data_IF_354915711896
#
_entry.id   IF_354915711896
#
_cell.length_a   1.000
_cell.length_b   1.000
_cell.length_c   1.000
_cell.angle_alpha   90.00
_cell.angle_beta   90.00
_cell.angle_gamma   90.00
#
_symmetry.space_group_name_H-M   'P 1'
#
loop_
_entity.id
_entity.type
_entity.pdbx_description
1 polymer ?
#
# COMPACT_ATOMS: atom_id res chain seq x y z
N UNK A 1 -8.74 -84.36 -29.12
CA UNK A 1 -7.88 -84.75 -29.10
C UNK A 1 -6.62 -83.86 -28.02
N UNK A 2 -6.54 -83.85 -27.00
CA UNK A 2 -5.60 -84.25 -25.97
C UNK A 2 -3.77 -83.35 -26.52
N UNK A 3 -3.57 -82.69 -25.67
CA UNK A 3 -3.00 -82.36 -24.30
C UNK A 3 -2.13 -81.40 -24.26
N UNK A 4 -2.38 -80.28 -23.00
CA UNK A 4 -1.77 -80.82 -21.85
C UNK A 4 -0.26 -80.94 -21.53
N UNK A 5 0.53 -80.00 -21.13
CA UNK A 5 0.63 -79.83 -19.23
C UNK A 5 2.07 -78.52 -19.23
N UNK A 6 1.61 -77.85 -18.56
CA UNK A 6 2.49 -77.72 -17.20
C UNK A 6 1.86 -76.54 -16.24
N UNK A 7 1.53 -76.61 -15.11
CA UNK A 7 1.33 -75.56 -13.66
C UNK A 7 1.98 -75.42 -13.13
N UNK A 8 2.21 -74.40 -12.06
CA UNK A 8 2.61 -73.26 -11.87
C UNK A 8 3.74 -73.16 -10.35
N UNK A 9 4.38 -72.03 -10.04
CA UNK A 9 3.70 -71.64 -9.05
C UNK A 9 3.13 -69.98 -8.84
N UNK A 10 2.57 -69.71 -8.21
CA UNK A 10 1.95 -68.33 -7.76
C UNK A 10 3.23 -67.05 -6.84
N UNK A 11 3.35 -66.38 -7.18
CA UNK A 11 3.61 -65.00 -5.96
C UNK A 11 3.05 -63.85 -6.58
N UNK A 12 2.65 -62.97 -5.35
CA UNK A 12 2.36 -61.55 -5.49
C UNK A 12 2.92 -59.99 -6.43
N UNK A 13 1.66 -59.63 -6.52
CA UNK A 13 2.02 -58.09 -7.27
C UNK A 13 2.67 -57.34 -6.59
N UNK A 14 3.48 -56.29 -6.87
CA UNK A 14 4.01 -54.98 -6.93
C UNK A 14 4.10 -53.80 -7.95
N UNK A 15 3.35 -52.63 -7.90
CA UNK A 15 2.99 -51.81 -8.97
C UNK A 15 4.08 -51.19 -9.72
N UNK A 16 4.28 -50.60 -10.41
CA UNK A 16 4.89 -50.17 -11.37
C UNK A 16 5.14 -48.67 -11.01
N UNK A 17 6.59 -48.22 -10.66
CA UNK A 17 6.37 -46.77 -10.88
C UNK A 17 6.25 -46.25 -12.19
N UNK A 18 4.97 -44.86 -11.76
CA UNK A 18 4.45 -44.25 -12.52
C UNK A 18 5.37 -42.80 -12.61
N UNK A 19 5.98 -42.70 -13.12
CA UNK A 19 6.84 -40.94 -13.45
C UNK A 19 6.17 -39.76 -13.35
N UNK A 20 5.48 -39.45 -12.31
CA UNK A 20 4.87 -37.77 -12.25
C UNK A 20 5.13 -36.88 -13.87
N UNK A 21 4.41 -37.25 -14.98
CA UNK A 21 4.50 -36.30 -15.35
C UNK A 21 4.11 -34.57 -15.11
N UNK A 22 4.89 -34.14 -15.79
CA UNK A 22 4.83 -32.59 -15.30
C UNK A 22 3.21 -31.94 -15.58
N UNK A 23 2.85 -31.57 -14.33
CA UNK A 23 1.16 -31.25 -14.31
C UNK A 23 1.52 -29.59 -14.67
N UNK A 24 1.11 -29.28 -15.70
CA UNK A 24 0.79 -28.08 -16.13
C UNK A 24 -0.47 -27.23 -15.09
N UNK A 25 -0.28 -26.39 -14.66
CA UNK A 25 -1.27 -25.25 -13.37
C UNK A 25 -2.57 -25.45 -14.41
N UNK A 26 -3.63 -25.68 -14.33
CA UNK A 26 -4.80 -25.38 -14.76
C UNK A 26 -5.12 -23.88 -13.71
N UNK A 27 -4.35 -23.23 -13.75
CA UNK A 27 -4.91 -21.97 -13.43
C UNK A 27 -6.30 -21.26 -13.23
N UNK A 28 -7.01 -21.94 -12.94
CA UNK A 28 -9.07 -21.32 -13.11
C UNK A 28 -9.00 -20.87 -12.15
N UNK A 29 -8.32 -19.55 -11.33
CA UNK A 29 -9.32 -18.64 -11.00
C UNK A 29 -8.68 -17.12 -11.59
N UNK A 30 -9.75 -16.93 -12.10
CA UNK A 30 -9.17 -15.09 -13.07
C UNK A 30 -8.95 -14.25 -11.70
N UNK A 31 -7.74 -13.68 -11.35
CA UNK A 31 -7.10 -13.86 -10.40
C UNK A 31 -7.11 -11.75 -11.40
N UNK A 32 -8.33 -11.32 -11.56
CA UNK A 32 -8.55 -10.19 -11.96
C UNK A 32 -7.26 -9.16 -11.54
N UNK A 33 -6.00 -8.77 -12.16
CA UNK A 33 -5.36 -8.19 -11.97
C UNK A 33 -5.26 -6.40 -12.57
N UNK A 34 -6.22 -5.88 -11.88
CA UNK A 34 -5.92 -4.11 -12.09
C UNK A 34 -4.73 -3.46 -12.72
N UNK A 35 -4.41 -2.95 -13.74
CA UNK A 35 -3.19 -2.50 -14.34
C UNK A 35 -2.41 -1.37 -13.17
N UNK A 36 -2.54 -1.43 -11.62
CA UNK A 36 -2.38 0.04 -11.02
C UNK A 36 -0.97 -0.14 -11.03
N UNK A 37 0.11 -1.07 -11.36
CA UNK A 37 1.25 -0.93 -11.21
C UNK A 37 1.85 0.18 -11.70
N UNK A 38 1.42 0.39 -12.97
CA UNK A 38 2.25 1.98 -13.42
C UNK A 38 1.86 2.93 -12.92
N UNK A 39 0.66 3.13 -12.08
CA UNK A 39 0.30 4.27 -11.46
C UNK A 39 1.00 4.45 -9.84
N UNK A 40 1.34 3.09 -9.35
CA UNK A 40 2.40 3.28 -8.42
C UNK A 40 3.74 3.44 -8.73
N UNK A 41 4.19 3.50 -10.12
CA UNK A 41 5.92 4.02 -10.62
C UNK A 41 5.66 5.23 -10.50
N UNK A 42 4.22 5.86 -10.83
CA UNK A 42 4.24 7.47 -11.27
C UNK A 42 3.77 8.11 -9.53
N UNK A 43 3.45 7.22 -9.12
CA UNK A 43 3.30 8.23 -7.93
C UNK A 43 4.75 7.70 -6.77
N UNK A 44 5.63 6.89 -6.85
CA UNK A 44 6.45 6.48 -6.20
C UNK A 44 7.79 7.66 -6.77
N UNK A 45 8.09 7.59 -8.26
CA UNK A 45 8.78 8.33 -8.35
C UNK A 45 8.55 9.97 -8.27
N UNK A 46 7.08 10.08 -8.49
CA UNK A 46 6.69 11.64 -8.17
C UNK A 46 6.54 12.11 -6.65
N UNK A 47 6.65 11.42 -5.92
CA UNK A 47 7.63 11.55 -4.38
C UNK A 47 9.02 11.83 -4.35
N UNK A 48 9.85 11.35 -5.19
CA UNK A 48 11.18 11.16 -5.10
C UNK A 48 11.34 12.47 -5.29
N UNK A 49 10.64 13.17 -6.51
CA UNK A 49 10.51 14.15 -7.32
C UNK A 49 10.38 15.21 -6.40
N UNK A 50 9.00 15.11 -5.50
CA UNK A 50 8.57 15.94 -4.87
C UNK A 50 9.60 16.42 -3.37
N UNK A 51 10.67 15.23 -2.65
CA UNK A 51 11.50 15.60 -1.94
C UNK A 51 12.81 16.16 -2.16
N UNK A 52 12.76 15.55 -3.38
CA UNK A 52 13.76 16.61 -4.10
C UNK A 52 13.79 18.13 -4.18
N UNK A 53 12.85 18.24 -4.78
CA UNK A 53 12.67 19.46 -4.73
C UNK A 53 12.35 20.29 -3.24
N UNK A 54 11.36 19.59 -2.34
CA UNK A 54 11.50 20.37 -0.92
C UNK A 54 13.36 20.54 -0.73
N UNK A 55 13.90 19.25 -0.83
CA UNK A 55 15.09 19.76 0.15
C UNK A 55 16.13 20.78 -1.05
N UNK A 56 15.84 21.05 -2.11
CA UNK A 56 16.49 22.40 -2.74
C UNK A 56 15.77 23.56 -2.96
N UNK A 57 14.94 23.63 -1.75
CA UNK A 57 14.90 24.84 -0.70
C UNK A 57 16.12 25.61 -0.58
N UNK A 58 16.14 27.05 -0.88
CA UNK A 58 17.34 28.18 -0.68
C UNK A 58 16.85 29.51 -0.23
N UNK A 59 18.15 30.04 0.57
CA UNK A 59 17.76 31.23 0.68
C UNK A 59 17.17 31.63 2.11
N UNK A 60 17.70 32.55 2.70
CA UNK A 60 17.00 32.60 4.27
C UNK A 60 15.63 32.80 4.52
N UNK A 61 14.71 32.95 3.44
CA UNK A 61 13.27 32.30 3.72
C UNK A 61 12.90 30.85 3.46
N UNK A 62 13.77 30.30 3.12
CA UNK A 62 13.65 28.74 3.01
C UNK A 62 12.69 28.58 1.67
N UNK A 63 13.20 29.37 0.05
CA UNK A 63 12.28 29.73 -0.77
C UNK A 63 12.05 28.30 -1.07
N UNK A 64 11.06 27.65 -2.23
CA UNK A 64 10.83 27.06 -3.03
C UNK A 64 11.45 26.96 -4.01
N UNK A 65 11.93 26.00 -5.15
CA UNK A 65 12.82 26.01 -6.38
C UNK A 65 12.23 27.00 -7.21
N UNK A 66 10.92 26.74 -7.66
CA UNK A 66 9.44 26.83 -8.28
C UNK A 66 8.49 28.24 -7.98
N UNK A 67 8.17 29.20 -8.37
CA UNK A 67 7.14 29.92 -8.26
C UNK A 67 5.95 29.92 -8.85
N UNK A 68 4.44 30.37 -8.53
CA UNK A 68 3.67 30.62 -9.64
C UNK A 68 2.84 28.66 -9.98
N UNK A 69 2.76 29.08 -11.18
CA UNK A 69 2.15 27.97 -11.83
C UNK A 69 2.60 26.21 -11.66
N UNK A 70 4.11 26.20 -11.84
CA UNK A 70 4.74 25.44 -11.85
C UNK A 70 4.87 25.06 -10.17
N UNK A 71 5.14 26.05 -9.51
CA UNK A 71 4.98 25.52 -7.86
C UNK A 71 3.84 24.81 -8.03
N UNK A 72 2.57 25.25 -7.91
CA UNK A 72 1.60 24.41 -7.73
C UNK A 72 1.04 23.08 -8.66
N UNK A 73 1.40 22.78 -9.67
CA UNK A 73 1.25 21.69 -10.25
C UNK A 73 2.54 20.81 -9.02
N UNK A 74 3.69 21.43 -8.70
CA UNK A 74 4.96 20.42 -7.72
C UNK A 74 4.41 20.28 -6.46
N UNK A 75 3.36 20.47 -6.07
CA UNK A 75 3.09 21.05 -4.55
C UNK A 75 1.88 20.37 -4.91
N UNK A 76 0.67 19.96 -5.76
CA UNK A 76 -0.46 19.10 -6.12
C UNK A 76 0.18 17.91 -6.24
N UNK A 77 1.40 17.20 -6.05
CA UNK A 77 1.72 16.23 -6.47
C UNK A 77 1.23 15.18 -4.84
N UNK A 78 1.49 15.90 -4.29
CA UNK A 78 0.86 15.54 -2.27
C UNK A 78 -0.88 14.29 -2.99
N UNK A 79 -1.22 14.31 -4.27
CA UNK A 79 -2.64 13.68 -4.13
C UNK A 79 -1.78 12.34 -4.62
N UNK A 80 -0.84 11.94 -5.32
CA UNK A 80 -0.17 10.78 -5.19
C UNK A 80 0.14 9.52 -4.17
N UNK A 81 0.17 11.01 -2.64
CA UNK A 81 0.22 10.30 -1.44
C UNK A 81 -1.18 9.66 -1.31
N UNK A 82 -2.54 10.58 -1.18
CA UNK A 82 -3.37 9.97 -1.07
C UNK A 82 -4.33 8.62 -2.30
N UNK A 83 -3.43 8.88 -3.20
CA UNK A 83 -3.75 7.50 -3.74
C UNK A 83 -3.23 6.60 -3.24
N UNK A 84 -1.82 6.34 -2.37
CA UNK A 84 -1.78 5.34 -1.97
C UNK A 84 -2.10 4.76 -1.22
N UNK A 85 -3.09 5.61 -0.23
CA UNK A 85 -4.46 4.81 0.92
C UNK A 85 -5.54 4.40 -0.22
N UNK A 86 -5.84 5.39 -1.06
CA UNK A 86 -7.38 4.65 -1.75
C UNK A 86 -6.39 3.52 -1.97
N UNK A 87 -5.63 3.48 -2.60
CA UNK A 87 -5.43 1.91 -3.56
C UNK A 87 -4.92 0.68 -2.29
N UNK A 88 -4.45 0.92 -1.44
CA UNK A 88 -3.98 0.23 -0.06
C UNK A 88 -5.30 -0.19 0.36
N UNK A 89 -6.63 0.80 1.02
CA UNK A 89 -8.04 0.32 1.05
C UNK A 89 -8.50 -0.78 0.21
N UNK A 90 -8.51 0.09 -1.18
CA UNK A 90 -9.00 -0.68 -2.26
C UNK A 90 -8.58 -2.35 -2.43
N UNK A 91 -7.00 -2.92 -2.48
CA UNK A 91 -6.78 -4.20 -2.35
C UNK A 91 -7.02 -4.66 -1.06
N UNK A 92 -6.75 -3.96 -0.17
CA UNK A 92 -6.79 -5.05 0.86
C UNK A 92 -8.25 -5.28 1.42
N UNK A 93 -9.30 -4.34 1.00
CA UNK A 93 -10.73 -5.39 1.29
C UNK A 93 -10.93 -5.84 -0.14
N UNK A 94 -10.59 -5.64 -1.02
CA UNK A 94 -11.01 -6.62 -2.07
C UNK A 94 -11.67 -7.71 -1.93
N UNK A 95 -10.43 -8.76 -1.54
CA UNK A 95 -10.65 -10.30 -1.24
C UNK A 95 -11.70 -10.82 -0.34
N UNK A 96 -11.94 -9.32 0.42
CA UNK A 96 -12.89 -9.25 1.69
C UNK A 96 -14.35 -9.73 1.23
N UNK A 97 -14.32 -8.36 0.43
CA UNK A 97 -15.61 -7.99 0.19
C UNK A 97 -16.16 -8.98 -1.12
N UNK A 98 -15.50 -9.24 -2.03
CA UNK A 98 -15.73 -10.89 -2.56
C UNK A 98 -16.27 -11.88 -2.09
N UNK A 99 -15.33 -12.50 -1.22
CA UNK A 99 -15.79 -13.09 -0.25
C UNK A 99 -17.20 -13.21 -0.03
N UNK A 100 -17.14 -12.12 0.50
CA UNK A 100 -18.72 -11.82 1.66
C UNK A 100 -19.62 -11.57 0.40
N UNK A 101 -19.67 -11.47 -0.66
CA UNK A 101 -20.79 -11.11 -1.63
C UNK A 101 -21.16 -12.73 -2.50
N UNK A 102 -20.20 -13.22 -2.56
CA UNK A 102 -20.12 -14.61 -2.80
C UNK A 102 -20.63 -15.13 -2.14
N UNK A 103 -20.46 -14.79 -0.55
CA UNK A 103 -20.87 -16.40 0.31
C UNK A 103 -19.62 -17.25 0.66
N UNK A 104 -18.48 -17.01 0.08
CA UNK A 104 -17.14 -17.79 -0.01
C UNK A 104 -16.21 -17.33 1.59
N UNK A 105 -15.83 -18.40 1.96
CA UNK A 105 -14.79 -18.33 3.07
C UNK A 105 -13.95 -17.54 2.57
N UNK A 106 -13.52 -16.17 3.46
CA UNK A 106 -12.59 -15.51 3.24
C UNK A 106 -11.34 -15.73 4.42
N UNK A 107 -9.88 -15.99 4.08
CA UNK A 107 -8.93 -15.94 4.71
C UNK A 107 -9.16 -15.58 6.06
N UNK A 108 -8.50 -15.95 7.25
CA UNK A 108 -8.76 -15.06 8.71
C UNK A 108 -8.04 -13.52 8.42
N UNK A 109 -8.34 -12.46 9.44
CA UNK A 109 -7.18 -11.48 9.71
C UNK A 109 -6.00 -11.57 9.76
N UNK A 110 -5.92 -12.36 10.63
CA UNK A 110 -4.54 -12.61 11.11
C UNK A 110 -3.60 -13.62 9.75
N UNK A 111 -4.19 -14.10 8.84
CA UNK A 111 -2.96 -14.86 7.32
C UNK A 111 -3.37 -13.52 6.65
N UNK A 112 -4.47 -12.51 6.92
CA UNK A 112 -3.97 -11.29 6.33
C UNK A 112 -2.55 -10.78 6.98
N UNK A 113 -3.19 -10.45 8.04
CA UNK A 113 -2.49 -10.00 8.52
C UNK A 113 -0.42 -9.97 8.25
N UNK A 114 -0.44 -11.14 8.78
CA UNK A 114 0.88 -11.58 8.21
C UNK A 114 1.51 -12.22 6.63
N UNK A 115 0.57 -12.15 5.98
CA UNK A 115 1.00 -12.06 4.74
C UNK A 115 1.32 -10.65 4.39
N UNK A 116 0.96 -9.94 4.56
CA UNK A 116 1.08 -8.28 4.41
C UNK A 116 2.25 -8.10 5.17
N UNK A 117 2.16 -7.71 6.44
CA UNK A 117 3.63 -7.63 7.17
C UNK A 117 4.84 -8.39 6.77
N UNK A 118 4.68 -9.74 6.39
CA UNK A 118 5.99 -10.25 5.89
C UNK A 118 6.42 -9.82 4.43
N UNK A 119 5.43 -9.02 3.46
CA UNK A 119 5.56 -7.76 2.52
C UNK A 119 6.63 -7.25 2.90
N UNK A 120 6.39 -6.12 3.93
CA UNK A 120 6.56 -5.27 3.98
C UNK A 120 7.65 -4.55 5.08
N UNK A 121 7.44 -5.89 6.69
CA UNK A 121 8.55 -5.31 7.84
C UNK A 121 9.49 -5.61 7.70
N UNK A 122 9.99 -6.36 6.65
CA UNK A 122 11.57 -6.51 6.40
C UNK A 122 12.51 -6.13 5.85
N UNK A 123 11.59 -4.60 5.00
CA UNK A 123 12.32 -4.31 4.35
C UNK A 123 12.51 -2.90 5.35
N UNK A 124 11.26 -2.34 6.22
CA UNK A 124 10.51 -1.11 6.36
C UNK A 124 11.63 -1.43 8.00
N UNK A 125 11.64 -2.64 8.87
CA UNK A 125 12.92 -2.64 9.56
C UNK A 125 14.13 -2.79 9.25
N UNK A 126 14.60 -3.06 8.30
CA UNK A 126 15.94 -2.77 7.95
C UNK A 126 16.22 -1.51 7.51
N UNK A 127 15.50 -0.65 7.06
CA UNK A 127 15.62 0.71 6.94
C UNK A 127 15.73 1.72 8.14
N UNK A 128 14.78 1.31 9.13
CA UNK A 128 14.63 2.16 10.90
C UNK A 128 16.31 1.60 11.05
N UNK A 129 16.55 0.29 11.15
CA UNK A 129 17.80 0.13 11.97
C UNK A 129 19.01 0.31 11.32
N UNK A 130 19.04 0.35 10.06
CA UNK A 130 19.90 0.92 9.90
C UNK A 130 20.36 2.41 9.72
N UNK A 131 19.61 3.43 9.33
CA UNK A 131 19.00 4.65 9.34
C UNK A 131 19.39 5.17 10.84
N UNK A 132 18.79 4.51 11.94
CA UNK A 132 18.72 4.59 13.39
C UNK A 132 20.43 4.56 13.72
N UNK A 133 20.84 3.42 13.51
CA UNK A 133 22.35 2.95 13.91
C UNK A 133 23.61 4.15 13.04
N UNK A 134 23.38 4.31 11.66
CA UNK A 134 24.01 5.44 11.48
C UNK A 134 23.87 6.89 12.04
N UNK A 135 22.85 7.07 12.35
CA UNK A 135 22.47 8.64 13.21
C UNK A 135 22.96 8.38 14.55
N UNK A 136 22.89 7.24 15.23
CA UNK A 136 22.94 6.69 16.82
C UNK A 136 24.63 5.96 16.85
N UNK A 137 25.88 6.64 16.58
CA UNK A 137 27.07 6.20 16.54
C UNK A 137 27.21 5.48 18.16
N UNK A 138 26.56 6.05 18.98
CA UNK A 138 26.89 5.62 20.66
C UNK A 138 25.94 5.00 21.16
N UNK A 139 25.76 3.87 22.12
CA UNK A 139 24.57 3.26 22.79
C UNK A 139 24.61 4.40 24.31
N UNK A 140 23.42 4.51 24.43
CA UNK A 140 21.81 3.93 24.04
C UNK A 140 21.31 4.88 22.92
N UNK A 141 22.18 5.40 21.91
CA UNK A 141 21.20 6.12 21.33
C UNK A 141 19.96 6.94 21.70
N UNK A 142 19.44 7.34 20.67
CA UNK A 142 17.81 8.12 20.58
C UNK A 142 17.17 6.81 20.26
N UNK A 143 17.07 5.86 22.00
CA UNK A 143 16.00 4.53 22.23
C UNK A 143 14.51 4.71 22.10
N UNK A 144 14.06 5.96 22.60
CA UNK A 144 12.92 6.09 22.10
C UNK A 144 12.41 5.96 20.86
N UNK A 145 13.26 7.36 19.59
CA UNK A 145 12.94 7.06 18.29
C UNK A 145 12.82 6.02 18.25
N UNK A 146 13.81 4.96 18.20
CA UNK A 146 14.07 3.41 17.70
C UNK A 146 12.00 2.84 18.01
N UNK A 147 12.33 2.85 19.48
CA UNK A 147 11.29 2.25 19.66
C UNK A 147 9.68 2.88 18.90
N UNK A 148 9.39 4.06 18.93
CA UNK A 148 8.19 4.45 18.53
C UNK A 148 8.04 4.26 16.43
N UNK A 149 9.89 4.29 16.18
CA UNK A 149 9.61 3.68 15.04
C UNK A 149 9.51 2.29 14.68
N UNK A 150 9.88 1.26 15.00
CA UNK A 150 9.75 -0.17 15.43
C UNK A 150 8.34 -0.58 15.94
N UNK A 151 8.13 0.21 16.63
CA UNK A 151 6.39 -0.05 17.02
C UNK A 151 5.22 0.93 15.93
N UNK A 152 5.70 1.73 15.30
CA UNK A 152 4.73 2.30 14.28
C UNK A 152 4.25 3.39 14.90
N UNK A 153 4.53 3.46 16.19
CA UNK A 153 4.12 4.65 16.77
C UNK A 153 3.95 6.29 16.89
N UNK A 154 5.06 6.71 16.11
CA UNK A 154 5.94 7.65 15.85
C UNK A 154 4.95 8.68 15.22
N UNK A 155 4.16 8.03 14.52
CA UNK A 155 3.49 8.97 14.07
C UNK A 155 2.01 10.18 14.67
N UNK A 156 2.35 9.52 16.31
CA UNK A 156 1.20 10.02 16.97
C UNK A 156 1.91 10.79 18.11
N UNK A 157 3.38 11.69 17.60
CA UNK A 157 4.40 12.24 18.09
C UNK A 157 4.72 13.38 17.31
N UNK A 158 4.68 14.54 17.26
CA UNK A 158 5.45 15.45 16.34
C UNK A 158 6.75 15.74 16.32
N UNK A 159 7.34 15.29 17.74
CA UNK A 159 8.70 15.55 17.67
C UNK A 159 9.51 13.79 16.97
N UNK A 160 8.62 13.29 16.84
CA UNK A 160 9.24 11.32 16.46
C UNK A 160 8.87 11.41 14.64
N UNK A 161 7.49 11.88 14.11
CA UNK A 161 6.93 11.42 13.11
C UNK A 161 7.56 11.61 12.20
N UNK A 162 9.28 12.39 11.82
CA UNK A 162 9.70 12.12 10.91
C UNK A 162 11.41 12.26 11.02
N UNK A 163 11.41 11.55 12.05
CA UNK A 163 12.75 11.52 13.12
C UNK A 163 13.71 10.75 11.99
N UNK A 164 13.69 9.24 12.44
CA UNK A 164 14.30 8.14 11.48
C UNK A 164 14.62 8.43 10.39
N UNK A 165 13.39 8.37 9.63
CA UNK A 165 12.46 8.12 8.33
C UNK A 165 12.00 9.18 8.02
N UNK A 166 11.80 10.17 7.12
CA UNK A 166 10.60 11.51 7.44
C UNK A 166 9.10 10.58 6.22
N UNK A 167 9.30 10.31 5.66
CA UNK A 167 8.34 9.31 4.68
C UNK A 167 7.91 8.31 5.26
N UNK A 168 8.82 7.57 6.42
CA UNK A 168 8.07 6.05 7.26
C UNK A 168 6.23 6.22 7.46
N UNK A 169 6.19 7.59 8.05
CA UNK A 169 4.53 7.68 8.74
C UNK A 169 3.40 6.97 7.78
N UNK A 170 3.43 7.05 6.22
CA UNK A 170 2.76 6.63 5.46
C UNK A 170 2.14 5.26 5.87
N UNK A 171 3.35 4.53 5.95
CA UNK A 171 3.93 3.36 6.55
C UNK A 171 3.12 3.15 7.43
N UNK A 172 3.46 3.45 8.82
CA UNK A 172 2.61 3.48 10.00
C UNK A 172 0.87 3.40 9.68
N UNK A 173 0.94 5.05 9.34
CA UNK A 173 -0.11 4.87 9.45
C UNK A 173 -1.24 4.04 8.82
N UNK A 174 -0.76 3.14 7.15
CA UNK A 174 -1.41 2.23 7.00
C UNK A 174 -1.44 0.83 7.64
N UNK A 175 -0.45 0.68 8.51
CA UNK A 175 -0.01 -0.36 9.00
C UNK A 175 -1.25 -0.48 10.41
N UNK A 176 -1.42 0.77 10.81
CA UNK A 176 -2.89 0.54 12.04
C UNK A 176 -4.47 0.33 10.88
N UNK A 177 -4.65 0.70 9.86
CA UNK A 177 -5.44 0.36 9.19
C UNK A 177 -5.45 -1.29 8.88
N UNK A 178 -4.30 -2.20 8.48
CA UNK A 178 -3.85 -3.14 8.56
C UNK A 178 -4.48 -4.13 9.86
N UNK A 179 -4.21 -3.27 11.27
CA UNK A 179 -4.50 -4.29 12.06
C UNK A 179 -5.66 -3.68 12.10
N UNK A 180 -6.47 -2.57 12.35
CA UNK A 180 -7.95 -2.18 12.33
C UNK A 180 -8.85 -3.53 11.29
N UNK A 181 -8.55 -3.58 9.95
CA UNK A 181 -9.21 -4.70 9.40
C UNK A 181 -8.82 -6.14 9.64
N UNK A 182 -7.66 -6.27 10.12
CA UNK A 182 -7.31 -7.70 10.87
C UNK A 182 -8.20 -8.02 11.88
N UNK A 183 -8.70 -7.17 12.90
CA UNK A 183 -9.24 -7.07 13.96
C UNK A 183 -11.02 -7.14 13.53
N UNK A 184 -11.44 -6.96 12.53
CA UNK A 184 -12.84 -6.54 12.31
C UNK A 184 -13.05 -7.83 12.32
N UNK A 185 -12.57 -9.06 11.44
CA UNK A 185 -12.62 -10.67 11.25
C UNK A 185 -13.63 -11.13 12.19
N UNK A 186 -12.77 -11.43 12.76
CA UNK A 186 -13.49 -11.81 14.49
C UNK A 186 -14.91 -11.59 15.05
N UNK A 187 -15.48 -9.85 14.41
CA UNK A 187 -16.57 -9.04 14.92
C UNK A 187 -17.24 -9.70 13.87
N UNK A 188 -17.07 -9.58 12.15
CA UNK A 188 -17.86 -9.91 11.23
C UNK A 188 -18.43 -11.41 11.56
N UNK A 189 -17.33 -12.48 11.46
CA UNK A 189 -17.33 -13.77 11.83
C UNK A 189 -18.94 -14.49 13.42
N UNK A 190 -18.35 -13.60 14.25
CA UNK A 190 -19.39 -13.67 15.08
C UNK A 190 -20.97 -12.80 14.76
N UNK A 191 -20.85 -11.72 14.10
CA UNK A 191 -22.27 -11.72 13.63
C UNK A 191 -22.80 -12.30 13.07
N UNK A 192 -22.00 -12.80 11.76
CA UNK A 192 -22.86 -14.19 11.05
C UNK A 192 -23.24 -14.83 11.06
N UNK A 193 -22.68 -15.25 12.51
CA UNK A 193 -23.18 -16.52 13.49
C UNK A 193 -24.27 -16.48 14.21
N UNK A 194 -24.32 -15.19 14.49
CA UNK A 194 -25.68 -15.09 15.40
C UNK A 194 -27.19 -13.95 14.46
N UNK A 195 -26.52 -13.59 13.19
CA UNK A 195 -27.74 -13.37 12.49
C UNK A 195 -27.68 -13.66 11.28
N UNK A 196 -27.72 -14.66 10.80
CA UNK A 196 -27.48 -14.81 9.58
C UNK A 196 -28.69 -14.35 8.13
N UNK A 197 -28.03 -13.23 7.32
CA UNK A 197 -29.26 -12.97 6.19
C UNK A 197 -27.94 -12.12 5.54
N UNK A 198 -28.87 -11.14 4.51
CA UNK A 198 -28.35 -10.27 3.48
C UNK A 198 -28.28 -8.53 4.25
N UNK A 199 -28.97 -8.23 5.55
CA UNK A 199 -28.74 -7.58 5.99
C UNK A 199 -27.35 -7.52 6.76
N UNK A 200 -27.01 -8.46 7.82
CA UNK A 200 -26.09 -8.88 8.42
C UNK A 200 -24.48 -8.26 7.50
N UNK A 201 -24.68 -9.48 6.26
CA UNK A 201 -23.60 -9.40 5.14
C UNK A 201 -22.98 -8.07 5.13
N UNK A 202 -24.49 -7.55 4.21
CA UNK A 202 -24.30 -5.28 4.06
C UNK A 202 -23.61 -4.88 5.47
N UNK A 203 -24.57 -4.99 6.56
CA UNK A 203 -23.33 -4.51 7.35
C UNK A 203 -22.07 -4.72 7.29
N UNK A 204 -21.70 -6.34 7.73
CA UNK A 204 -20.03 -6.69 7.70
C UNK A 204 -19.62 -6.00 6.45
N UNK A 205 -19.77 -5.82 5.73
CA UNK A 205 -19.28 -4.96 4.26
C UNK A 205 -18.44 -3.82 4.08
N UNK A 206 -20.02 -3.12 4.94
CA UNK A 206 -19.91 -1.31 4.91
C UNK A 206 -19.39 -1.20 6.21
N UNK A 207 -19.55 -1.66 6.86
CA UNK A 207 -19.30 -1.29 8.82
C UNK A 207 -18.17 -0.44 8.93
N UNK A 208 -17.11 -1.25 8.47
CA UNK A 208 -16.02 -0.33 8.60
C UNK A 208 -15.64 0.14 7.94
N UNK A 209 -15.53 0.27 6.41
CA UNK A 209 -15.52 1.46 5.95
C UNK A 209 -16.36 2.68 5.79
N UNK A 210 -17.61 2.38 6.26
CA UNK A 210 -18.51 3.58 6.74
C UNK A 210 -17.90 4.30 8.26
N UNK A 211 -17.34 3.40 9.21
CA UNK A 211 -17.07 3.66 10.32
C UNK A 211 -15.60 4.24 9.43
N UNK A 212 -14.56 4.25 9.02
CA UNK A 212 -13.33 4.81 8.74
C UNK A 212 -13.97 5.85 8.41
N UNK A 213 -14.86 6.23 6.92
CA UNK A 213 -15.26 7.11 6.44
C UNK A 213 -15.51 8.46 7.89
N UNK A 214 -16.50 8.05 8.49
CA UNK A 214 -17.19 8.95 9.17
C UNK A 214 -16.44 9.80 10.01
N UNK A 215 -15.32 8.68 11.06
CA UNK A 215 -14.07 9.17 11.76
C UNK A 215 -13.14 9.90 11.37
N UNK A 216 -12.76 9.20 9.90
CA UNK A 216 -12.05 10.47 9.95
C UNK A 216 -12.48 12.04 9.24
N UNK A 217 -13.60 11.71 8.39
CA UNK A 217 -14.27 13.30 8.40
C UNK A 217 -14.98 14.03 9.78
N UNK A 218 -14.88 13.05 10.84
CA UNK A 218 -15.92 13.90 11.97
C UNK A 218 -14.12 14.74 12.56
N UNK A 219 -13.15 13.93 12.37
CA UNK A 219 -11.55 14.14 13.26
C UNK A 219 -11.55 15.32 11.86
N UNK A 220 -11.21 15.42 11.09
CA UNK A 220 -11.53 16.45 9.89
C UNK A 220 -11.84 17.91 10.19
N UNK A 221 -12.74 17.33 10.30
CA UNK A 221 -14.06 18.56 10.46
C UNK A 221 -13.50 19.04 12.10
N UNK A 222 -13.64 18.44 13.13
CA UNK A 222 -13.25 18.96 14.18
C UNK A 222 -12.07 19.98 14.38
N UNK A 223 -10.78 18.78 13.76
CA UNK A 223 -9.33 19.75 13.76
C UNK A 223 -9.30 21.32 12.92
N UNK A 224 -10.24 20.88 12.44
CA UNK A 224 -9.92 22.26 11.11
C UNK A 224 -10.62 23.53 11.43
N UNK A 225 -12.13 23.14 12.21
CA UNK A 225 -13.36 24.23 12.25
C UNK A 225 -13.35 24.66 13.76
N UNK A 226 -12.39 23.68 14.52
CA UNK A 226 -13.64 23.43 16.42
C UNK A 226 -11.98 23.74 16.88
N UNK A 227 -10.97 22.94 16.96
CA UNK A 227 -9.67 22.94 17.28
C UNK A 227 -8.59 23.85 17.32
N UNK A 228 -8.77 23.65 16.08
CA UNK A 228 -7.38 24.20 15.12
C UNK A 228 -5.92 24.42 15.25
N UNK A 229 -5.55 23.24 15.45
CA UNK A 229 -3.90 23.37 16.00
C UNK A 229 -3.58 24.06 14.97
N UNK A 230 -2.16 24.08 15.63
CA UNK A 230 -1.11 24.54 14.98
C UNK A 230 -0.58 23.94 13.37
N UNK A 231 -0.60 24.41 12.22
CA UNK A 231 -0.03 24.36 10.88
C UNK A 231 0.75 23.28 11.13
N UNK A 232 2.10 23.07 11.89
CA UNK A 232 3.17 22.00 12.09
C UNK A 232 2.97 21.33 13.33
N UNK A 233 1.88 20.91 14.05
CA UNK A 233 1.34 19.78 14.48
C UNK A 233 1.33 18.71 13.96
N UNK A 234 2.36 18.06 12.91
CA UNK A 234 2.24 17.25 12.40
C UNK A 234 1.57 15.68 12.83
N UNK A 235 1.82 15.08 13.74
CA UNK A 235 1.07 14.20 14.79
C UNK A 235 -0.12 14.31 14.09
N UNK A 236 -1.02 15.63 14.29
CA UNK A 236 -2.36 15.80 13.95
C UNK A 236 -2.51 15.64 12.54
N UNK A 237 -2.23 16.02 12.14
CA UNK A 237 -2.41 16.19 10.02
C UNK A 237 -2.27 15.52 9.49
N UNK A 238 -1.15 14.17 9.92
CA UNK A 238 -0.91 12.87 9.30
C UNK A 238 -1.29 11.46 9.82
N UNK A 239 -2.27 11.47 11.10
CA UNK A 239 -2.75 10.93 11.71
C UNK A 239 -3.49 10.13 11.13
N UNK A 240 -3.80 8.53 11.50
CA UNK A 240 -4.39 7.55 10.79
C UNK A 240 -5.54 7.87 11.26
N UNK A 241 -6.07 8.79 12.25
CA UNK A 241 -7.69 9.36 11.85
C UNK A 241 -7.85 10.45 11.16
N UNK A 242 -6.67 11.07 10.77
CA UNK A 242 -7.08 12.50 9.68
C UNK A 242 -6.87 11.18 8.62
N UNK A 243 -5.97 10.69 7.81
CA UNK A 243 -6.38 9.66 6.58
C UNK A 243 -7.23 8.46 6.76
N UNK A 244 -7.69 8.24 7.79
CA UNK A 244 -9.06 6.99 7.20
C UNK A 244 -10.36 7.15 6.43
N UNK A 245 -10.38 8.52 6.11
CA UNK A 245 -11.61 8.56 4.97
C UNK A 245 -11.09 8.51 3.69
N UNK A 246 -9.54 8.49 3.48
CA UNK A 246 -8.73 8.66 2.11
C UNK A 246 -8.73 6.93 2.32
N UNK A 247 -8.56 6.09 2.85
CA UNK A 247 -8.15 4.62 2.95
C UNK A 247 -9.92 4.00 3.13
N UNK A 248 -10.84 4.83 3.88
CA UNK A 248 -12.17 4.33 3.45
C UNK A 248 -12.60 4.35 2.00
N UNK A 249 -12.72 5.19 1.22
CA UNK A 249 -13.12 5.86 0.34
C UNK A 249 -12.80 4.15 -0.90
N UNK A 250 -11.20 3.89 -0.82
CA UNK A 250 -10.35 2.94 -1.25
C UNK A 250 -11.75 1.70 -1.42
N UNK A 251 -11.73 1.50 -0.20
CA UNK A 251 -12.58 0.42 0.48
C UNK A 251 -13.98 0.14 0.50
N UNK A 252 -14.46 1.17 0.15
CA UNK A 252 -16.08 1.76 -0.62
C UNK A 252 -16.03 1.15 -2.39
N UNK A 253 -14.98 1.87 -3.46
CA UNK A 253 -14.71 1.19 -3.88
C UNK A 253 -14.68 -0.32 -4.25
N UNK A 254 -13.93 -0.82 -3.34
CA UNK A 254 -13.46 -2.58 -3.29
C UNK A 254 -15.09 -2.97 -3.04
N UNK A 255 -16.00 -2.75 -2.36
CA UNK A 255 -17.20 -2.75 -2.22
C UNK A 255 -17.99 -2.89 -3.58
N UNK A 256 -18.15 -2.01 -4.25
CA UNK A 256 -18.81 -1.53 -5.77
C UNK A 256 -18.06 -2.45 -6.75
N UNK A 257 -17.16 -2.68 -6.18
CA UNK A 257 -16.55 -3.93 -7.78
C UNK A 257 -16.79 -5.07 -6.97
N UNK A 258 -16.77 -5.58 -6.18
CA UNK A 258 -17.13 -7.13 -5.61
C UNK A 258 -18.33 -7.27 -6.30
N UNK A 259 -19.59 -6.12 -5.88
CA UNK A 259 -21.13 -6.46 -6.70
C UNK A 259 -20.72 -6.59 -7.49
N UNK A 260 -19.91 -6.86 -8.68
CA UNK A 260 -19.96 -6.80 -10.03
C UNK A 260 -20.90 -5.27 -10.77
N UNK A 261 -20.53 -4.42 -9.97
CA UNK A 261 -20.57 -3.02 -10.66
C UNK A 261 -19.72 -2.50 -11.86
N UNK A 262 -20.13 -2.12 -12.94
CA UNK A 262 -19.15 -2.59 -14.12
C UNK A 262 -19.88 -1.31 -15.73
N UNK A 263 -19.06 -0.03 -15.29
CA UNK A 263 -19.21 1.09 -16.37
C UNK A 263 -19.16 0.47 -17.60
N UNK A 264 -20.04 0.94 -18.43
CA UNK A 264 -20.29 1.16 -19.84
C UNK A 264 -19.05 2.14 -20.22
N UNK A 265 -18.95 2.00 -21.83
CA UNK A 265 -17.48 2.99 -22.20
C UNK A 265 -18.12 4.35 -22.00
N UNK A 266 -19.24 4.54 -22.09
CA UNK A 266 -19.30 6.28 -22.19
C UNK A 266 -19.25 6.55 -20.46
N UNK A 267 -19.99 5.65 -19.64
CA UNK A 267 -19.60 6.28 -18.22
C UNK A 267 -18.39 6.11 -17.23
N UNK A 268 -17.53 5.09 -18.29
CA UNK A 268 -16.34 5.28 -17.74
C UNK A 268 -15.59 6.62 -18.17
N UNK A 269 -15.62 6.58 -19.79
CA UNK A 269 -14.96 8.38 -20.19
C UNK A 269 -15.50 9.63 -19.07
N UNK A 270 -16.42 9.19 -18.86
CA UNK A 270 -17.11 10.41 -17.79
C UNK A 270 -16.50 10.63 -16.55
N UNK A 271 -16.84 9.30 -15.91
CA UNK A 271 -15.62 9.01 -14.70
C UNK A 271 -14.18 9.19 -14.42
N UNK A 272 -13.63 8.96 -15.58
CA UNK A 272 -12.17 9.32 -16.13
C UNK A 272 -12.04 10.61 -16.19
N UNK A 273 -12.85 11.38 -16.90
CA UNK A 273 -12.70 13.03 -17.03
C UNK A 273 -12.93 13.37 -15.48
N UNK A 274 -14.00 13.10 -15.04
CA UNK A 274 -14.51 13.64 -14.35
C UNK A 274 -13.47 13.64 -13.16
N UNK A 275 -12.99 12.17 -12.60
CA UNK A 275 -11.97 12.19 -11.68
C UNK A 275 -10.78 13.26 -11.87
N UNK A 276 -10.28 13.33 -13.26
CA UNK A 276 -8.94 13.88 -14.15
C UNK A 276 -9.17 15.61 -13.78
N UNK A 277 -9.83 15.93 -14.44
CA UNK A 277 -10.46 17.12 -14.27
C UNK A 277 -10.69 17.94 -12.43
N UNK A 278 -11.41 17.10 -12.06
CA UNK A 278 -11.23 17.46 -10.81
C UNK A 278 -10.15 17.20 -9.92
N UNK A 279 -9.12 16.30 -10.08
CA UNK A 279 -8.06 16.39 -9.85
C UNK A 279 -6.64 17.71 -10.15
N UNK A 280 -7.19 17.63 -11.13
CA UNK A 280 -6.26 19.49 -11.68
C UNK A 280 -6.55 20.26 -11.49
N UNK A 281 -8.48 20.52 -11.12
CA UNK A 281 -8.75 21.84 -10.55
C UNK A 281 -8.49 21.94 -8.78
N UNK A 282 -8.53 20.63 -8.14
CA UNK A 282 -7.79 20.84 -6.64
C UNK A 282 -6.63 20.84 -6.82
N UNK A 283 -5.56 20.84 -7.46
CA UNK A 283 -4.12 21.29 -8.18
C UNK A 283 -4.20 22.74 -8.29
N UNK A 284 -5.11 23.13 -8.79
CA UNK A 284 -4.98 24.73 -9.14
C UNK A 284 -5.56 25.56 -8.60
N UNK A 285 -6.37 25.20 -7.76
CA UNK A 285 -7.50 26.21 -6.91
C UNK A 285 -6.18 25.62 -5.59
N UNK A 286 -5.58 24.99 -4.74
CA UNK A 286 -4.95 24.46 -3.68
C UNK A 286 -4.68 25.90 -2.88
N UNK A 287 -5.35 25.93 -1.61
CA UNK A 287 -5.06 27.47 -0.98
C UNK A 287 -3.83 27.59 -0.68
N UNK A 288 -2.68 28.58 -0.23
CA UNK A 288 -1.27 28.64 -0.12
C UNK A 288 -1.78 28.35 1.75
N UNK A 289 -2.50 29.01 1.99
CA UNK A 289 -2.96 29.14 4.11
C UNK A 289 -4.27 29.02 4.08
N UNK A 290 -4.79 28.97 5.45
CA UNK A 290 -5.70 28.67 5.90
C UNK A 290 -6.63 27.12 6.01
N UNK A 291 -7.53 27.40 6.74
CA UNK A 291 -8.16 26.18 7.68
C UNK A 291 -8.82 25.34 6.16
N UNK A 292 -9.28 25.86 5.14
CA UNK A 292 -9.34 25.21 3.57
C UNK A 292 -8.07 24.21 3.53
N UNK A 293 -7.41 24.90 3.64
CA UNK A 293 -6.43 23.92 3.08
C UNK A 293 -5.94 22.59 3.49
N UNK A 294 -5.93 22.07 4.15
CA UNK A 294 -6.05 20.85 5.04
C UNK A 294 -7.38 19.95 4.90
N UNK A 295 -8.27 20.09 4.02
CA UNK A 295 -9.28 19.78 3.26
C UNK A 295 -9.07 19.16 2.07
N UNK A 296 -8.03 19.48 1.41
CA UNK A 296 -7.10 18.80 0.45
C UNK A 296 -6.80 17.07 0.28
N UNK A 297 -6.32 16.96 1.05
CA UNK A 297 -6.37 15.20 1.47
C UNK A 297 -7.15 14.34 1.06
N UNK A 298 -8.06 15.14 1.54
CA UNK A 298 -9.43 14.19 1.93
C UNK A 298 -10.56 14.66 0.31
N UNK A 299 -10.30 15.68 -0.33
CA UNK A 299 -10.38 16.24 -1.43
C UNK A 299 -9.75 15.51 -2.60
N UNK A 300 -8.53 14.86 -2.33
CA UNK A 300 -8.13 14.31 -3.60
C UNK A 300 -8.01 13.25 -3.91
N UNK A 301 -8.18 12.04 -1.93
CA UNK A 301 -8.33 10.27 -1.83
C UNK A 301 -9.74 10.56 -2.66
N UNK A 302 -11.15 11.65 -2.51
CA UNK A 302 -11.96 11.45 -3.21
C UNK A 302 -12.20 11.33 -4.60
N UNK A 303 -11.75 12.40 -5.52
CA UNK A 303 -11.34 12.57 -6.59
C UNK A 303 -10.58 11.31 -7.35
N UNK A 304 -9.23 11.23 -6.86
CA UNK A 304 -8.77 9.92 -6.98
C UNK A 304 -9.34 8.70 -6.81
N UNK A 305 -10.43 8.53 -5.80
CA UNK A 305 -11.34 7.15 -6.12
C UNK A 305 -12.15 7.03 -7.44
N UNK A 306 -12.60 8.28 -7.57
CA UNK A 306 -13.45 8.48 -8.80
C UNK A 306 -12.97 8.31 -9.97
N UNK A 307 -11.55 9.04 -9.98
CA UNK A 307 -10.92 8.20 -11.24
C UNK A 307 -10.10 7.01 -11.67
N UNK A 308 -10.20 6.39 -9.91
CA UNK A 308 -9.30 5.18 -9.82
C UNK A 308 -11.00 3.91 -10.58
N UNK A 309 -12.34 4.77 -9.87
CA UNK A 309 -13.32 3.69 -10.75
C UNK A 309 -13.56 3.30 -12.08
N UNK A 310 -12.81 4.12 -12.54
CA UNK A 310 -12.57 4.40 -14.37
C UNK A 310 -11.35 3.08 -14.73
N UNK A 311 -10.80 2.51 -14.26
CA UNK A 311 -9.89 0.98 -14.27
C UNK A 311 -10.77 0.11 -13.45
N UNK A 312 -11.19 0.21 -12.15
CA UNK A 312 -11.50 -1.07 -11.37
C UNK A 312 -12.84 -1.34 -11.71
N UNK A 313 -13.75 -0.91 -12.26
CA UNK A 313 -15.43 -0.67 -12.57
C UNK A 313 -15.34 -1.17 -14.43
N UNK A 314 -14.18 -1.75 -14.57
CA UNK A 314 -14.13 -2.06 -16.14
C UNK A 314 -13.01 -3.46 -16.31
N UNK A 315 -13.24 -3.92 -17.28
CA UNK A 315 -13.01 -5.46 -17.25
C UNK A 315 -11.41 -4.98 -19.06
N UNK A 316 -11.65 -3.78 -19.23
CA UNK A 316 -10.24 -3.69 -20.52
C UNK A 316 -11.17 -3.58 -22.33
N UNK A 317 -10.18 -3.50 -22.63
CA UNK A 317 -9.03 -3.03 -22.31
C UNK A 317 -8.42 -1.51 -21.80
N UNK A 318 -7.16 -1.60 -21.38
CA UNK A 318 -6.63 -0.16 -20.88
C UNK A 318 -5.85 0.11 -21.60
N UNK A 319 -5.59 1.58 -21.09
CA UNK A 319 -4.53 2.44 -22.04
C UNK A 319 -3.40 1.88 -22.31
N UNK A 320 -2.22 1.93 -23.12
CA UNK A 320 -1.11 1.20 -23.50
C UNK A 320 -0.65 1.93 -22.08
N UNK A 321 -0.64 3.19 -22.17
CA UNK A 321 0.42 3.60 -20.70
C UNK A 321 0.17 2.77 -19.25
N UNK A 322 -0.69 2.43 -18.95
CA UNK A 322 -1.17 1.37 -17.88
C UNK A 322 -0.40 -0.22 -17.68
N UNK A 323 -0.03 -0.42 -18.98
CA UNK A 323 0.34 -1.62 -19.19
C UNK A 323 1.88 -1.75 -20.33
N UNK A 324 2.21 -0.23 -19.97
CA UNK A 324 3.97 0.13 -20.34
C UNK A 324 4.91 -0.70 -19.27
N UNK A 325 5.86 -1.54 -19.66
CA UNK A 325 6.08 -2.51 -19.07
C UNK A 325 7.25 -2.18 -17.87
N UNK A 326 8.04 -1.10 -18.40
CA UNK A 326 8.86 -0.47 -16.94
C UNK A 326 8.28 0.27 -16.71
N UNK A 327 6.86 1.06 -16.30
CA UNK A 327 6.34 1.67 -15.57
C UNK A 327 5.61 0.51 -14.79
N UNK A 328 5.45 -0.98 -15.11
CA UNK A 328 4.22 -1.94 -14.66
C UNK A 328 6.19 -2.58 -13.66
N UNK A 329 7.15 -2.64 -14.17
CA UNK A 329 8.29 -3.16 -13.50
C UNK A 329 8.54 -2.34 -11.91
N UNK A 330 8.87 -0.79 -12.13
CA UNK A 330 9.06 0.17 -11.56
C UNK A 330 8.00 0.02 -10.49
N UNK A 331 6.48 0.14 -10.79
CA UNK A 331 5.53 -0.24 -9.91
C UNK A 331 5.47 -1.13 -8.89
N UNK A 332 5.96 -2.51 -9.59
CA UNK A 332 6.51 -3.73 -8.64
C UNK A 332 7.61 -3.27 -7.55
N UNK A 333 8.47 -2.23 -7.64
CA UNK A 333 9.07 -2.22 -6.32
C UNK A 333 8.67 -0.60 -5.87
N UNK A 334 7.66 -0.05 -6.08
CA UNK A 334 7.49 1.64 -5.58
C UNK A 334 7.27 1.56 -3.54
N UNK A 335 6.80 0.31 -3.38
CA UNK A 335 6.93 0.20 -1.95
C UNK A 335 8.38 0.47 -1.53
N UNK A 336 9.76 0.23 -2.10
CA UNK A 336 11.02 -0.51 -1.79
C UNK A 336 11.50 1.20 -2.14
N UNK A 337 10.82 1.62 -3.38
CA UNK A 337 11.58 3.10 -4.03
C UNK A 337 11.03 4.26 -2.74
N UNK A 338 10.00 4.02 -2.07
CA UNK A 338 9.16 4.93 -1.46
C UNK A 338 10.02 5.41 -0.15
N UNK A 339 10.70 3.77 0.47
CA UNK A 339 11.22 4.01 1.83
C UNK A 339 12.62 4.51 1.44
N UNK A 340 13.28 3.83 0.91
CA UNK A 340 14.68 3.97 0.83
C UNK A 340 15.17 5.62 0.25
N UNK A 341 14.62 6.19 -0.56
CA UNK A 341 14.64 7.83 -1.28
C UNK A 341 15.12 8.52 -0.38
N UNK A 342 14.31 8.72 1.09
CA UNK A 342 15.07 9.90 1.72
C UNK A 342 16.57 9.50 2.32
N UNK A 343 16.71 8.20 2.75
CA UNK A 343 18.07 7.77 3.35
C UNK A 343 18.99 7.52 2.06
N UNK A 344 18.76 7.52 0.78
CA UNK A 344 19.50 7.35 0.04
C UNK A 344 19.99 8.83 -0.64
N UNK A 345 18.97 10.11 -0.21
CA UNK A 345 19.86 11.50 -0.31
C UNK A 345 20.04 12.30 0.26
N UNK A 346 19.81 10.96 1.87
CA UNK A 346 20.96 11.73 3.06
C UNK A 346 22.15 11.32 2.88
N UNK A 347 22.44 10.36 2.61
CA UNK A 347 23.93 9.76 2.09
C UNK A 347 24.59 10.64 0.98
N UNK A 348 23.55 10.91 -0.14
CA UNK A 348 24.36 11.83 -1.25
C UNK A 348 24.77 12.82 -0.51
N UNK A 349 23.74 13.59 -0.14
CA UNK A 349 24.01 14.50 0.51
C UNK A 349 25.12 14.77 1.22
N UNK A 350 25.47 13.70 2.71
CA UNK A 350 26.91 13.91 2.98
C UNK A 350 28.04 13.44 2.46
N UNK A 351 28.20 12.98 1.23
CA UNK A 351 28.92 12.62 0.67
C UNK A 351 29.48 13.32 -0.84
N UNK A 352 28.57 15.19 -0.58
CA UNK A 352 28.50 16.11 -1.18
C UNK A 352 28.18 16.01 -2.99
N UNK A 353 27.21 14.94 -3.21
CA UNK A 353 26.82 14.66 -5.13
C UNK A 353 25.68 15.04 -5.50
N UNK A 354 24.78 16.13 -4.22
CA UNK A 354 23.91 16.39 -4.69
C UNK A 354 24.43 18.03 -4.78
N UNK A 355 23.48 18.59 -5.60
CA UNK A 355 23.89 20.25 -6.19
C UNK A 355 23.58 20.27 -4.93
N UNK A 356 23.77 22.21 -5.09
CA UNK A 356 23.65 22.85 -4.22
C UNK A 356 21.74 23.55 -3.94
N UNK A 357 21.40 23.68 -3.05
CA UNK A 357 19.81 24.36 -3.20
C UNK A 357 19.99 25.62 -3.99
N UNK A 358 19.47 25.94 -4.67
CA UNK A 358 18.93 27.00 -5.64
C UNK A 358 17.69 27.33 -6.62
N UNK A 359 17.21 27.95 -6.90
CA UNK A 359 15.79 28.59 -7.66
C UNK A 359 15.97 27.13 -9.06
N UNK A 360 15.31 27.08 -9.74
CA UNK A 360 14.88 26.52 -11.26
C UNK A 360 15.12 25.05 -11.22
N UNK A 361 15.57 24.21 -11.78
CA UNK A 361 15.34 22.89 -12.09
C UNK A 361 16.23 22.34 -11.83
N UNK A 362 17.43 23.15 -10.97
CA UNK A 362 18.84 22.22 -10.08
C UNK A 362 17.77 20.93 -9.55
N UNK A 363 16.74 20.97 -8.70
CA UNK A 363 16.40 19.68 -7.85
C UNK A 363 15.86 18.42 -8.78
N UNK A 364 15.60 18.46 -10.16
CA UNK A 364 15.93 17.56 -11.25
C UNK A 364 16.82 16.35 -11.11
N UNK A 365 17.88 17.25 -11.24
CA UNK A 365 19.23 16.47 -10.93
C UNK A 365 19.70 15.56 -9.73
N UNK A 366 18.52 16.55 -8.56
CA UNK A 366 18.78 15.56 -7.38
C UNK A 366 18.13 14.76 -7.35
N UNK A 367 16.91 15.01 -8.22
CA UNK A 367 16.08 13.60 -8.08
C UNK A 367 15.92 12.56 -8.84
N UNK A 368 17.16 12.50 -9.80
CA UNK A 368 17.74 11.76 -10.72
C UNK A 368 18.85 10.83 -9.84
N UNK A 369 19.83 11.78 -9.50
CA UNK A 369 20.62 11.22 -8.38
C UNK A 369 20.08 10.28 -7.31
N UNK A 370 19.11 10.92 -6.70
CA UNK A 370 18.16 9.63 -5.48
C UNK A 370 17.26 9.05 -6.77
N UNK A 371 16.77 8.93 -7.21
CA UNK A 371 15.70 8.33 -7.99
C UNK A 371 16.57 6.78 -8.19
N UNK A 372 17.46 6.86 -8.72
CA UNK A 372 18.47 5.82 -9.74
C UNK A 372 19.19 4.50 -8.52
N UNK A 373 19.81 5.64 -7.82
CA UNK A 373 20.14 4.39 -6.43
C UNK A 373 19.01 4.00 -5.93
N UNK A 374 18.10 4.73 -5.44
CA UNK A 374 16.88 4.29 -4.86
C UNK A 374 15.89 2.76 -5.61
N UNK A 375 15.55 3.02 -6.68
CA UNK A 375 15.51 2.01 -7.71
C UNK A 375 15.95 0.69 -7.37
N UNK A 376 17.53 0.61 -7.40
CA UNK A 376 18.81 -0.06 -7.56
C UNK A 376 18.25 -1.00 -6.31
N UNK A 377 18.64 0.09 -5.11
CA UNK A 377 17.92 -0.77 -3.62
C UNK A 377 16.83 -1.36 -3.27
N UNK A 378 15.68 -0.87 -4.09
CA UNK A 378 14.11 -1.45 -4.13
C UNK A 378 14.52 -3.06 -4.56
N UNK A 379 15.02 -2.71 -5.53
CA UNK A 379 15.19 -4.43 -6.82
C UNK A 379 16.10 -4.92 -6.14
N UNK A 380 17.19 -4.81 -5.33
CA UNK A 380 17.86 -5.55 -4.30
C UNK A 380 16.82 -6.39 -2.96
N UNK A 381 16.63 -4.95 -2.79
CA UNK A 381 15.46 -5.63 -1.60
C UNK A 381 14.87 -6.37 -2.05
N UNK A 382 13.92 -6.43 -3.07
CA UNK A 382 12.84 -6.82 -3.75
C UNK A 382 13.26 -8.97 -3.65
N UNK A 383 14.94 -8.95 -4.21
CA UNK A 383 15.22 -10.42 -3.73
C UNK A 383 16.07 -10.62 -2.97
N UNK A 384 15.56 -10.39 -2.07
CA UNK A 384 16.71 -10.24 -0.86
C UNK A 384 15.84 -10.66 0.54
N UNK A 385 15.90 -9.08 1.28
CA UNK A 385 15.06 -8.86 2.25
C UNK A 385 13.92 -9.53 2.03
N UNK A 386 12.43 -8.65 1.19
CA UNK A 386 11.65 -8.94 0.83
C UNK A 386 11.04 -10.59 0.57
N UNK A 387 12.09 -11.18 0.11
CA UNK A 387 11.98 -12.52 -0.26
C UNK A 387 11.82 -13.42 0.39
N UNK A 388 12.86 -12.95 1.25
CA UNK A 388 12.96 -13.58 2.91
C UNK A 388 11.90 -13.52 3.46
N UNK A 389 10.78 -12.09 3.40
CA UNK A 389 10.00 -12.32 4.02
C UNK A 389 8.56 -12.84 3.68
N UNK A 390 8.82 -12.65 2.44
CA UNK A 390 7.51 -13.52 1.47
C UNK A 390 7.85 -15.39 1.74
N UNK A 391 8.73 -15.58 2.13
CA UNK A 391 9.11 -16.87 2.81
C UNK A 391 8.65 -17.31 3.82
N UNK A 392 9.11 -16.87 4.91
CA UNK A 392 8.40 -16.77 6.24
C UNK A 392 6.66 -17.07 6.27
N UNK A 393 6.00 -15.84 5.12
CA UNK A 393 4.40 -15.93 4.99
C UNK A 393 3.83 -17.43 4.58
N UNK A 394 4.77 -18.40 3.85
CA UNK A 394 4.52 -19.83 3.37
C UNK A 394 4.08 -20.62 4.66
N UNK A 395 5.21 -20.13 5.63
CA UNK A 395 4.98 -21.24 6.59
C UNK A 395 3.73 -21.39 7.79
N UNK A 396 2.72 -20.18 6.99
CA UNK A 396 1.58 -19.84 7.76
C UNK A 396 0.39 -20.55 6.72
N UNK A 397 -0.69 -21.37 7.09
CA UNK A 397 -2.04 -21.56 6.77
C UNK A 397 -2.98 -20.60 5.99
N UNK A 398 -3.97 -20.83 5.65
CA UNK A 398 -5.02 -19.95 5.53
C UNK A 398 -6.11 -19.28 6.48
N UNK A 399 -5.83 -20.15 8.07
CA UNK A 399 -6.14 -19.92 9.33
C UNK A 399 -5.14 -18.86 10.09
N UNK A 400 -3.97 -18.55 9.84
CA UNK A 400 -2.64 -17.71 9.83
C UNK A 400 -1.97 -18.71 11.46
N UNK A 401 -2.16 -19.79 11.07
CA UNK A 401 -1.35 -21.13 11.90
C UNK A 401 -0.15 -21.42 10.96
N UNK A 402 0.93 -22.16 12.24
CA UNK A 402 1.99 -22.79 11.16
C UNK A 402 1.47 -23.83 10.07
N UNK A 403 2.03 -23.79 9.37
CA UNK A 403 1.62 -25.04 8.43
C UNK A 403 2.47 -26.62 8.55
N UNK A 404 1.28 -27.25 9.29
CA UNK A 404 2.36 -28.77 9.59
C UNK A 404 2.59 -29.61 7.82
N UNK A 405 3.72 -29.64 8.34
CA UNK A 405 4.31 -30.02 6.74
C UNK A 405 4.62 -31.72 6.93
N UNK A 406 4.61 -32.21 8.15
CA UNK A 406 4.29 -34.10 8.63
C UNK A 406 2.88 -33.82 9.64
N UNK A 407 2.11 -33.98 8.25
CA UNK A 407 0.63 -34.30 8.85
C UNK A 407 0.71 -36.16 9.15
N UNK A 408 1.47 -36.63 8.75
CA UNK A 408 1.65 -37.59 8.59
C UNK A 408 2.54 -38.53 9.98
N UNK A 409 2.75 -37.54 10.47
CA UNK A 409 3.87 -37.84 11.93
C UNK A 409 3.05 -37.60 12.96
N UNK A 410 2.69 -39.20 13.93
CA UNK A 410 2.18 -38.76 15.19
C UNK A 410 2.38 -37.45 15.78
N UNK A 411 1.69 -36.64 16.33
CA UNK A 411 2.26 -35.49 17.40
C UNK A 411 1.97 -36.43 18.24
N UNK A 412 3.50 -36.01 19.68
CA UNK A 412 3.61 -36.25 21.34
C UNK A 412 3.08 -35.47 21.85
#
# INVERSE_FOLDING_TARGET
MTTLTQTPPASAAAPADGTPTDGTPTDGTDRRMFPLNALRAVAALSVVVFHAYQYSRSGPDVRWPWEGLPHQLMIGTEMFVEMFFVLSGLVLWLPVARAIATDQETRSGRAMLLRRTARLLPLYWTVVLVVWALSNPSLPGHWQDLLLHLTFTHVYSDQYIFWTDGPAWTLAVEFHFYLLVALSFPVFRWARSRWPGSRTRLACLLGLPVLLLTVGLVYNLTTIHLTSPDPTNWSVWFSPMSRASSFAVGMLLAVVSAYGVRLATVPRRLVATAGVVTLLALVLLRPETGAVGHWWPTLYAAAMCVALASIVLHDGPWARGLSEPTLVWIGGLGYGIYLVHEPVMRVASAWGLLPEAQPGSVFLVTAVVVAVPAVVLAWLSSRTVEAAGLRVATLVDRNGVARDYYPHLPRD
#
